data_IF_148818470017
#
_entry.id   IF_148818470017
#
_cell.length_a   1.000
_cell.length_b   1.000
_cell.length_c   1.000
_cell.angle_alpha   90.00
_cell.angle_beta   90.00
_cell.angle_gamma   90.00
#
_symmetry.space_group_name_H-M   'P 1'
#
loop_
_entity.id
_entity.type
_entity.pdbx_description
1 polymer ?
#
# COMPACT_ATOMS: atom_id res chain seq x y z
N UNK A 1 -11.62 -7.64 -3.19
CA UNK A 1 -11.37 -6.14 -3.87
C UNK A 1 -9.55 -6.48 -4.19
N UNK A 2 -9.86 -6.94 -5.90
CA UNK A 2 -8.01 -6.88 -5.89
C UNK A 2 -7.16 -5.51 -5.60
N UNK A 3 -6.10 -5.73 -5.92
CA UNK A 3 -5.55 -4.32 -5.74
C UNK A 3 -5.55 -3.69 -7.08
N UNK A 4 -5.54 -4.09 -7.97
CA UNK A 4 -6.08 -3.24 -9.34
C UNK A 4 -7.42 -2.58 -9.56
N UNK A 5 -7.67 -3.29 -8.89
CA UNK A 5 -9.51 -2.58 -8.83
C UNK A 5 -9.59 -1.46 -7.46
N UNK A 6 -8.58 -1.28 -6.35
CA UNK A 6 -8.60 -0.82 -5.36
C UNK A 6 -7.68 0.58 -5.73
N UNK A 7 -6.56 1.02 -7.05
CA UNK A 7 -5.80 1.31 -7.42
C UNK A 7 -6.64 2.55 -8.10
N UNK A 8 -8.00 1.88 -9.38
CA UNK A 8 -8.65 2.46 -10.20
C UNK A 8 -9.68 3.31 -9.55
N UNK A 9 -10.42 2.74 -8.41
CA UNK A 9 -11.11 3.22 -7.75
C UNK A 9 -10.81 4.65 -6.04
N UNK A 10 -9.36 4.52 -6.23
CA UNK A 10 -8.71 5.68 -5.46
C UNK A 10 -7.59 6.35 -5.81
N UNK A 11 -7.80 7.34 -6.42
CA UNK A 11 -6.85 7.61 -7.66
C UNK A 11 -5.84 8.78 -6.83
N UNK A 12 -6.16 9.51 -6.02
CA UNK A 12 -6.10 9.55 -5.44
C UNK A 12 -4.10 9.02 -4.24
N UNK A 13 -5.19 7.66 -3.51
CA UNK A 13 -4.28 6.74 -3.03
C UNK A 13 -3.23 6.43 -4.11
N UNK A 14 -3.49 5.70 -5.29
CA UNK A 14 -2.77 5.29 -6.37
C UNK A 14 -1.44 6.34 -7.15
N UNK A 15 -1.76 7.52 -7.01
CA UNK A 15 -0.84 8.49 -6.73
C UNK A 15 0.36 8.50 -5.95
N UNK A 16 0.13 8.54 -4.62
CA UNK A 16 0.48 8.22 -3.67
C UNK A 16 1.69 6.82 -3.35
N UNK A 17 0.50 5.97 -4.01
CA UNK A 17 1.63 4.41 -3.94
C UNK A 17 2.89 5.00 -4.77
N UNK A 18 2.05 4.88 -6.14
CA UNK A 18 3.23 5.62 -7.19
C UNK A 18 4.71 5.80 -7.26
N UNK A 19 4.18 7.51 -6.68
CA UNK A 19 5.07 7.76 -5.74
C UNK A 19 6.40 7.33 -5.04
N UNK A 20 6.01 7.04 -4.04
CA UNK A 20 6.31 6.01 -2.93
C UNK A 20 7.07 5.10 -3.42
N UNK A 21 6.68 4.14 -4.35
CA UNK A 21 7.21 3.30 -4.72
C UNK A 21 8.54 3.71 -5.94
N UNK A 22 8.91 5.06 -6.36
CA UNK A 22 9.03 5.58 -7.73
C UNK A 22 10.27 6.05 -6.76
N UNK A 23 9.87 6.42 -5.36
CA UNK A 23 11.08 7.09 -4.23
C UNK A 23 12.16 6.48 -3.80
N UNK A 24 11.49 4.92 -3.66
CA UNK A 24 12.08 4.37 -3.47
C UNK A 24 13.20 3.14 -4.39
N UNK A 25 12.61 3.14 -5.83
CA UNK A 25 13.38 2.36 -6.50
C UNK A 25 14.32 3.55 -6.89
N UNK A 26 14.31 4.71 -6.94
CA UNK A 26 15.48 5.56 -7.43
C UNK A 26 16.54 5.77 -6.35
N UNK A 27 15.87 5.28 -4.56
CA UNK A 27 16.48 5.32 -3.30
C UNK A 27 17.62 4.25 -3.34
N UNK A 28 17.32 3.01 -4.23
CA UNK A 28 18.13 2.03 -4.22
C UNK A 28 19.24 1.75 -5.60
N UNK A 29 18.90 2.62 -6.23
CA UNK A 29 20.03 3.26 -7.81
C UNK A 29 20.79 4.07 -6.87
N UNK A 30 20.81 4.66 -5.96
CA UNK A 30 21.54 5.88 -5.04
C UNK A 30 23.44 5.81 -5.55
N UNK A 31 23.46 4.68 -5.05
CA UNK A 31 24.64 3.98 -5.25
C UNK A 31 25.83 4.38 -6.42
N UNK A 32 24.77 4.23 -7.42
CA UNK A 32 24.88 3.84 -8.60
C UNK A 32 25.19 5.03 -9.54
N UNK A 33 26.13 5.74 -10.28
CA UNK A 33 26.62 6.64 -11.25
C UNK A 33 25.85 7.26 -12.19
N UNK A 34 24.05 7.25 -11.74
CA UNK A 34 23.06 7.22 -12.73
C UNK A 34 23.40 8.78 -12.95
N UNK A 35 23.00 9.76 -14.02
CA UNK A 35 23.15 11.13 -14.55
C UNK A 35 21.58 11.38 -13.39
N UNK A 36 21.34 12.30 -12.99
CA UNK A 36 20.42 13.33 -12.83
C UNK A 36 19.31 13.23 -13.93
N UNK A 37 19.24 13.09 -15.19
CA UNK A 37 18.51 13.21 -16.45
C UNK A 37 17.70 11.74 -16.30
N UNK A 38 18.45 11.01 -16.24
CA UNK A 38 18.15 9.56 -16.12
C UNK A 38 16.78 9.50 -14.85
N UNK A 39 17.06 9.62 -13.81
CA UNK A 39 16.03 9.53 -12.21
C UNK A 39 14.86 10.82 -12.97
N UNK A 40 15.51 11.66 -13.44
CA UNK A 40 13.92 12.52 -14.24
C UNK A 40 13.18 12.03 -15.34
N UNK A 41 13.98 11.21 -15.90
CA UNK A 41 12.88 10.84 -17.06
C UNK A 41 12.37 9.30 -16.63
N UNK A 42 12.47 8.45 -15.61
CA UNK A 42 12.16 7.20 -14.67
C UNK A 42 10.57 8.19 -14.25
N UNK A 43 10.91 9.02 -13.64
CA UNK A 43 9.53 10.07 -12.24
C UNK A 43 8.91 10.22 -13.25
N UNK A 44 9.25 10.76 -14.72
CA UNK A 44 8.06 11.44 -15.89
C UNK A 44 7.57 10.17 -16.70
N UNK A 45 7.85 9.13 -16.65
CA UNK A 45 7.37 8.37 -17.04
C UNK A 45 6.55 7.50 -16.30
N UNK A 46 6.75 7.43 -14.93
CA UNK A 46 6.20 6.95 -13.94
C UNK A 46 5.80 5.25 -14.02
N UNK A 47 4.52 4.97 -12.91
CA UNK A 47 4.63 3.09 -12.87
C UNK A 47 3.11 3.40 -13.45
N UNK A 48 2.65 2.63 -14.08
CA UNK A 48 1.30 2.15 -14.42
C UNK A 48 0.29 1.36 -13.37
N UNK A 49 -0.51 0.90 -12.83
CA UNK A 49 -1.44 0.53 -12.31
C UNK A 49 -1.08 -1.23 -12.19
N UNK A 50 -0.93 -1.22 -13.17
CA UNK A 50 -0.46 -2.81 -13.46
C UNK A 50 0.46 -3.56 -12.75
N UNK A 51 1.54 -2.34 -13.17
CA UNK A 51 2.81 -2.80 -12.45
C UNK A 51 3.12 -2.50 -11.27
N UNK A 52 2.06 -1.76 -10.75
CA UNK A 52 2.56 -1.10 -9.12
C UNK A 52 1.57 -2.11 -8.79
N UNK A 53 0.61 -2.84 -8.80
CA UNK A 53 -0.21 -4.03 -8.58
C UNK A 53 0.58 -5.19 -8.34
N UNK A 54 1.57 -5.52 -9.22
CA UNK A 54 2.56 -6.73 -10.04
C UNK A 54 3.50 -6.68 -8.43
N UNK A 55 4.05 -5.19 -8.49
CA UNK A 55 5.34 -5.36 -7.25
C UNK A 55 4.59 -5.08 -5.75
N UNK A 56 3.34 -4.85 -5.23
CA UNK A 56 2.91 -4.91 -4.27
C UNK A 56 2.40 -5.86 -3.87
N UNK A 57 1.76 -6.89 -4.88
CA UNK A 57 1.84 -8.43 -4.71
C UNK A 57 2.82 -9.86 -4.31
N UNK A 58 3.95 -9.18 -5.10
CA UNK A 58 5.46 -9.58 -4.42
C UNK A 58 6.10 -8.90 -3.25
N UNK A 59 5.94 -7.75 -2.43
CA UNK A 59 6.21 -7.69 -1.62
C UNK A 59 5.13 -6.75 -0.65
N UNK A 60 3.87 -7.35 -0.26
CA UNK A 60 3.02 -6.77 0.49
C UNK A 60 3.06 -5.82 1.25
N UNK A 61 4.62 -5.93 2.02
CA UNK A 61 4.83 -5.29 3.22
C UNK A 61 5.02 -3.68 2.61
N UNK A 62 5.67 -3.37 1.43
CA UNK A 62 5.17 -2.29 0.75
C UNK A 62 4.22 -1.34 0.94
N UNK A 63 3.43 -2.30 0.81
CA UNK A 63 1.70 -1.13 0.55
C UNK A 63 1.46 -0.69 2.28
N UNK A 64 1.67 -1.42 3.55
CA UNK A 64 1.94 -1.17 4.44
C UNK A 64 2.46 -0.46 5.34
N UNK A 65 3.83 -0.42 4.96
CA UNK A 65 4.92 0.82 4.30
C UNK A 65 4.24 2.36 4.08
N UNK A 66 3.45 2.59 3.09
CA UNK A 66 3.35 3.73 2.35
C UNK A 66 1.74 4.47 3.44
N UNK A 67 1.19 2.99 3.95
CA UNK A 67 -0.06 3.74 5.28
C UNK A 67 0.68 4.31 6.23
N UNK A 68 1.68 3.60 6.65
CA UNK A 68 2.46 3.83 7.67
C UNK A 68 2.99 5.48 7.78
N UNK A 69 3.34 6.00 6.31
CA UNK A 69 4.33 7.08 6.31
C UNK A 69 2.48 8.09 6.36
N UNK A 70 2.08 8.14 6.16
CA UNK A 70 0.87 8.58 6.25
C UNK A 70 -0.03 8.80 7.35
N UNK A 71 0.54 7.77 8.53
CA UNK A 71 -0.24 7.80 9.99
C UNK A 71 -1.07 7.08 9.74
N UNK A 72 -1.20 5.92 8.95
CA UNK A 72 -2.57 4.84 8.67
C UNK A 72 -2.14 3.41 9.28
N UNK A 73 -2.29 3.24 10.67
CA UNK A 73 -1.08 1.91 11.18
C UNK A 73 -2.27 0.83 10.99
N UNK A 74 -2.05 0.07 10.08
CA UNK A 74 -2.89 -1.40 10.21
C UNK A 74 -2.10 -2.47 11.31
N UNK A 75 -3.16 -2.68 12.04
CA UNK A 75 -2.75 -3.46 12.74
C UNK A 75 -3.24 -4.85 12.75
N UNK A 76 -2.93 -6.11 12.43
CA UNK A 76 -3.87 -7.50 12.68
C UNK A 76 -3.25 -8.08 13.64
N UNK A 77 -4.58 -8.92 14.61
CA UNK A 77 -4.73 -8.76 16.06
C UNK A 77 -5.06 -10.48 15.64
N UNK A 78 -4.33 -11.62 16.49
CA UNK A 78 -5.24 -12.57 17.22
C UNK A 78 -6.72 -12.48 18.11
N UNK A 79 -7.40 -13.02 17.65
CA UNK A 79 -8.09 -13.14 18.61
C UNK A 79 -7.90 -14.31 19.55
N UNK A 80 -8.50 -14.36 20.85
CA UNK A 80 -8.22 -15.23 21.77
C UNK A 80 -9.16 -16.56 21.36
N UNK A 81 -10.17 -16.12 21.10
CA UNK A 81 -10.53 -17.36 20.62
C UNK A 81 -10.77 -18.29 19.14
N UNK A 82 -9.21 -18.01 18.50
CA UNK A 82 -8.90 -18.34 16.94
C UNK A 82 -9.47 -16.96 15.96
N UNK A 83 -8.75 -16.97 14.98
CA UNK A 83 -9.25 -16.08 14.18
C UNK A 83 -8.28 -14.66 14.05
N UNK A 84 -8.11 -13.69 13.40
CA UNK A 84 -7.57 -12.55 12.97
C UNK A 84 -9.04 -11.14 12.91
N UNK A 85 -8.67 -10.39 13.76
CA UNK A 85 -9.37 -8.56 13.18
C UNK A 85 -8.02 -8.17 12.92
N UNK A 86 -8.80 -7.10 12.28
CA UNK A 86 -7.78 -5.79 11.96
C UNK A 86 -8.13 -4.04 12.72
N UNK A 87 -7.23 -4.19 12.50
CA UNK A 87 -7.42 -2.29 13.82
C UNK A 87 -6.72 -1.49 12.61
N UNK A 88 -7.34 -0.26 12.51
CA UNK A 88 -6.66 0.84 11.91
C UNK A 88 -7.18 1.80 12.76
N UNK A 89 -6.56 2.58 13.89
CA UNK A 89 -6.48 3.63 14.89
C UNK A 89 -7.86 3.19 15.94
N UNK A 90 -8.59 3.90 15.86
CA UNK A 90 -9.99 3.87 16.99
C UNK A 90 -10.93 2.75 16.28
N UNK A 91 -10.97 2.14 14.92
CA UNK A 91 -11.92 1.43 14.44
C UNK A 91 -11.01 -0.41 14.17
N UNK A 92 -11.70 -0.89 14.21
CA UNK A 92 -11.77 -2.23 14.31
C UNK A 92 -12.74 -3.23 13.07
N UNK A 93 -12.08 -4.22 12.78
CA UNK A 93 -12.93 -4.92 11.52
C UNK A 93 -14.55 -5.19 12.28
N UNK A 94 -15.40 -5.24 11.82
CA UNK A 94 -16.59 -5.49 12.04
C UNK A 94 -17.01 -7.24 12.31
N UNK A 95 -16.03 -7.56 11.82
CA UNK A 95 -15.94 -9.44 12.33
C UNK A 95 -14.62 -10.00 12.26
N UNK A 96 -14.36 -11.17 13.05
CA UNK A 96 -12.81 -11.85 12.81
C UNK A 96 -13.13 -12.84 11.84
N UNK A 97 -11.72 -12.72 10.93
CA UNK A 97 -11.46 -13.37 9.83
C UNK A 97 -10.51 -14.98 10.16
N UNK A 98 -10.88 -16.27 9.87
CA UNK A 98 -10.27 -17.23 9.76
C UNK A 98 -9.07 -17.25 9.47
N UNK A 99 -8.53 -16.72 8.34
CA UNK A 99 -7.30 -16.52 7.81
C UNK A 99 -6.96 -15.34 8.04
N UNK A 100 -5.58 -15.53 8.39
CA UNK A 100 -4.70 -14.06 8.35
C UNK A 100 -5.01 -13.02 6.91
N UNK A 101 -4.47 -13.81 6.18
CA UNK A 101 -4.70 -13.41 4.89
C UNK A 101 -6.25 -12.61 4.11
N UNK A 102 -6.89 -13.45 4.46
CA UNK A 102 -8.19 -12.76 4.29
C UNK A 102 -8.43 -11.59 5.26
N UNK A 103 -7.96 -11.37 6.46
CA UNK A 103 -7.95 -9.92 7.31
C UNK A 103 -7.54 -9.31 6.55
N UNK A 104 -5.62 -9.21 6.22
CA UNK A 104 -4.95 -8.54 5.65
C UNK A 104 -5.64 -7.79 4.40
N UNK A 105 -6.52 -8.47 3.44
CA UNK A 105 -6.96 -8.11 2.22
C UNK A 105 -8.23 -6.61 2.80
N UNK A 106 -8.81 -7.00 3.64
CA UNK A 106 -10.04 -6.49 4.34
C UNK A 106 -9.34 -5.42 4.71
N UNK A 107 -8.10 -5.24 5.58
CA UNK A 107 -7.64 -3.56 6.26
C UNK A 107 -7.24 -3.19 5.14
N UNK A 108 -6.53 -3.50 4.33
CA UNK A 108 -5.75 -3.01 2.70
C UNK A 108 -7.13 -1.75 2.33
N UNK A 109 -8.54 -2.67 2.03
CA UNK A 109 -9.31 -1.96 1.43
C UNK A 109 -9.80 -0.60 2.24
N UNK A 110 -9.63 -0.71 3.55
CA UNK A 110 -10.34 0.11 4.73
C UNK A 110 -9.22 1.25 4.96
N UNK A 111 -7.48 1.06 4.85
CA UNK A 111 -6.82 1.76 4.26
C UNK A 111 -6.71 2.69 3.27
N UNK A 112 -7.49 2.24 2.21
CA UNK A 112 -7.43 2.83 0.66
C UNK A 112 -8.45 3.76 0.92
N UNK A 113 -9.20 3.36 1.36
CA UNK A 113 -10.48 4.33 1.83
C UNK A 113 -10.14 5.30 2.40
N UNK A 114 -9.01 5.47 3.90
CA UNK A 114 -8.81 6.21 4.82
C UNK A 114 -8.00 7.32 3.74
N UNK A 115 -7.14 6.82 3.29
CA UNK A 115 -6.11 7.36 2.47
C UNK A 115 -6.69 8.41 1.58
N UNK A 116 -7.89 7.66 0.76
CA UNK A 116 -8.17 8.56 -0.14
C UNK A 116 -8.83 10.04 0.30
N UNK A 117 -9.94 9.72 1.42
CA UNK A 117 -10.79 10.51 2.79
C UNK A 117 -9.52 11.54 2.73
N UNK A 118 -8.16 11.60 3.36
CA UNK A 118 -7.44 12.15 3.99
C UNK A 118 -6.41 13.52 3.25
N UNK A 119 -6.33 12.75 1.70
CA UNK A 119 -5.38 13.66 1.12
C UNK A 119 -6.28 14.23 -0.16
#
# INVERSE_FOLDING_TARGET
MELLELLNSHPKTAIVIKQWLLDKMLESLKDETLPDDFKDYVRAQGIDDDKVAGILKGNPRAIFDVFDSHKIYVETIVDELGGFFWKIGGTQSPKCYEFRIDCDKAAIVEAFKLLEEKI
#
